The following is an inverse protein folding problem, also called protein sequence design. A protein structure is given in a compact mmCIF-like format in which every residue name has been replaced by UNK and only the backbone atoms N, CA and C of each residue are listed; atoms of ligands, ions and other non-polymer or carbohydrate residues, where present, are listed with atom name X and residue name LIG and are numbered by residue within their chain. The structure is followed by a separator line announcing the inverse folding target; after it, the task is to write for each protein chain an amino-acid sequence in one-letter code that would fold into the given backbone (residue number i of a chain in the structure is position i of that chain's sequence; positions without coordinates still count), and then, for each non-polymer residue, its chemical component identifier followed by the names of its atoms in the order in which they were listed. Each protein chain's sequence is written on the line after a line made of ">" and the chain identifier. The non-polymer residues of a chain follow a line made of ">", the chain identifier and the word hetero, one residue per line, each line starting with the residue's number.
data_IF_281455454294
#
_entry.id   IF_281455454294
#
_cell.length_a   1.000
_cell.length_b   1.000
_cell.length_c   1.000
_cell.angle_alpha   90.00
_cell.angle_beta   90.00
_cell.angle_gamma   90.00
#
_symmetry.space_group_name_H-M   'P 1'
#
loop_
_entity.id
_entity.type
_entity.pdbx_description
1 polymer ?
#
# COMPACT_ATOMS: atom_id res chain seq x y z
N UNK A 1 -7.07 14.40 12.68
CA UNK A 1 -7.69 13.71 12.50
C UNK A 1 -7.81 13.29 10.73
N UNK A 2 -7.57 14.16 10.08
CA UNK A 2 -7.73 14.47 8.68
C UNK A 2 -7.02 13.45 8.09
N UNK A 3 -5.69 12.81 7.89
CA UNK A 3 -4.56 12.15 8.14
C UNK A 3 -5.22 10.74 8.01
N UNK A 4 -5.57 10.64 9.25
CA UNK A 4 -6.06 9.18 10.04
C UNK A 4 -7.36 8.67 9.11
N UNK A 5 -7.96 9.54 9.01
CA UNK A 5 -9.48 8.58 8.45
C UNK A 5 -9.06 8.63 6.61
N UNK A 6 -8.13 9.72 6.35
CA UNK A 6 -7.50 9.09 4.79
C UNK A 6 -6.94 7.84 5.02
N UNK A 7 -5.86 7.98 5.71
CA UNK A 7 -5.14 6.42 5.65
C UNK A 7 -6.21 5.24 6.20
N UNK A 8 -7.04 5.54 6.69
CA UNK A 8 -8.04 4.04 6.84
C UNK A 8 -8.60 4.19 5.37
N UNK A 9 -9.43 5.30 4.71
CA UNK A 9 -10.07 5.00 3.37
C UNK A 9 -8.94 4.61 2.06
N UNK A 10 -7.80 4.91 2.37
CA UNK A 10 -6.58 4.46 1.11
C UNK A 10 -6.32 2.58 1.82
N UNK A 11 -6.36 2.71 2.93
CA UNK A 11 -5.39 0.94 3.39
C UNK A 11 -6.79 0.37 2.79
N UNK A 12 -7.89 0.74 3.25
CA UNK A 12 -8.98 -0.31 3.16
C UNK A 12 -9.52 -0.86 1.81
N UNK A 13 -8.95 0.53 1.13
CA UNK A 13 -9.44 0.72 -0.64
C UNK A 13 -8.21 -0.43 -1.20
N UNK A 14 -7.11 -0.46 -0.95
CA UNK A 14 -5.66 -0.98 -1.69
C UNK A 14 -5.94 -2.76 -1.08
N UNK A 15 -5.93 -2.47 0.42
CA UNK A 15 -6.14 -3.93 0.69
C UNK A 15 -7.37 -4.82 0.13
N UNK A 16 -8.36 -4.37 -0.03
CA UNK A 16 -9.89 -4.70 -0.76
C UNK A 16 -9.62 -4.64 -1.97
N UNK A 17 -8.74 -3.84 -2.97
CA UNK A 17 -8.23 -4.45 -4.03
C UNK A 17 -7.70 -5.04 -4.61
N UNK A 18 -6.47 -5.57 -3.67
CA UNK A 18 -5.74 -6.33 -3.35
C UNK A 18 -6.18 -7.69 -3.47
N UNK A 19 -7.14 -8.00 -2.31
CA UNK A 19 -7.65 -9.35 -1.80
C UNK A 19 -8.84 -9.76 -3.10
N UNK A 20 -9.14 -8.69 -3.40
CA UNK A 20 -10.59 -8.94 -4.84
C UNK A 20 -9.44 -9.60 -6.33
N UNK A 21 -8.69 -8.97 -6.40
CA UNK A 21 -7.45 -9.53 -7.66
C UNK A 21 -7.04 -10.66 -7.09
N UNK A 22 -6.85 -11.18 -5.96
CA UNK A 22 -6.49 -12.65 -5.75
C UNK A 22 -7.56 -13.72 -5.66
N UNK A 23 -9.18 -13.20 -5.78
CA UNK A 23 -9.95 -14.32 -5.81
C UNK A 23 -9.79 -15.37 -7.02
N UNK A 24 -9.40 -14.68 -8.13
CA UNK A 24 -9.63 -15.62 -9.34
C UNK A 24 -8.76 -16.42 -9.24
N UNK A 25 -7.34 -16.20 -8.33
CA UNK A 25 -5.79 -16.86 -8.70
C UNK A 25 -5.89 -18.19 -8.27
N UNK A 26 -5.33 -19.93 -8.36
CA UNK A 26 -5.70 -21.24 -7.62
C UNK A 26 -4.32 -20.93 -7.29
N UNK A 27 -4.29 -21.01 -5.99
CA UNK A 27 -3.64 -20.58 -4.51
C UNK A 27 -3.40 -22.40 -3.64
N UNK A 28 -2.47 -22.48 -3.13
CA UNK A 28 -2.40 -23.07 -2.08
C UNK A 28 -2.74 -22.25 -0.92
N UNK A 29 -3.07 -22.92 0.78
CA UNK A 29 -3.42 -22.15 1.53
C UNK A 29 -4.13 -20.68 1.25
N UNK A 30 -4.76 -20.45 -0.13
CA UNK A 30 -5.67 -19.84 -0.42
C UNK A 30 -5.77 -18.05 0.56
N UNK A 31 -6.58 -18.31 1.74
CA UNK A 31 -6.97 -17.83 2.40
C UNK A 31 -5.88 -16.72 3.19
N UNK A 32 -4.83 -17.48 3.88
CA UNK A 32 -3.20 -16.96 4.65
C UNK A 32 -2.72 -16.17 3.55
N UNK A 33 -2.60 -16.13 2.62
CA UNK A 33 -1.96 -15.27 1.04
C UNK A 33 -2.23 -14.33 0.63
N UNK A 34 -4.25 -14.23 0.67
CA UNK A 34 -4.92 -13.37 0.15
C UNK A 34 -4.77 -11.85 1.67
N UNK A 35 -5.25 -12.73 3.01
CA UNK A 35 -4.80 -11.71 4.17
C UNK A 35 -3.71 -11.17 4.34
N UNK A 36 -2.51 -11.83 3.93
CA UNK A 36 -1.22 -11.88 4.14
C UNK A 36 -0.99 -10.47 3.47
N UNK A 37 -1.40 -10.57 1.83
CA UNK A 37 -0.93 -9.56 1.06
C UNK A 37 -2.09 -8.34 0.79
N UNK A 38 -3.17 -8.67 1.51
CA UNK A 38 -4.39 -7.46 1.73
C UNK A 38 -3.86 -6.73 2.99
N UNK A 39 -3.59 -7.14 4.18
CA UNK A 39 -3.28 -6.50 5.06
C UNK A 39 -1.82 -5.93 4.81
N UNK A 40 -0.58 -6.61 3.94
CA UNK A 40 0.17 -5.60 3.29
C UNK A 40 0.30 -4.07 3.03
N UNK A 41 -1.06 -4.51 1.99
CA UNK A 41 -1.93 -3.38 0.73
C UNK A 41 -2.41 -2.58 1.62
N UNK A 42 -2.95 -2.73 2.73
CA UNK A 42 -3.60 -2.11 3.77
C UNK A 42 -2.75 -1.41 4.61
N UNK A 43 -1.41 -2.11 4.57
CA UNK A 43 -0.43 -1.03 5.72
C UNK A 43 0.26 0.04 4.82
N UNK A 44 0.64 0.01 3.65
CA UNK A 44 0.97 0.69 2.55
C UNK A 44 -0.26 1.94 2.52
N UNK A 45 -1.37 1.82 2.28
CA UNK A 45 -2.50 2.82 2.20
C UNK A 45 -2.09 3.74 3.47
N UNK A 46 -2.61 2.81 4.90
CA UNK A 46 -2.41 3.39 5.76
C UNK A 46 -1.46 4.45 6.47
N UNK A 47 0.05 3.77 5.82
CA UNK A 47 1.10 4.50 6.83
C UNK A 47 1.46 6.16 5.55
N UNK A 48 0.85 5.90 4.65
CA UNK A 48 1.50 7.29 3.40
C UNK A 48 0.75 8.23 4.07
N UNK A 49 -0.65 8.34 4.62
CA UNK A 49 -0.85 9.92 4.91
C UNK A 49 -0.42 9.90 6.07
N UNK A 50 -0.37 9.08 7.37
CA UNK A 50 -0.58 9.06 8.72
C UNK A 50 1.15 9.63 9.04
N UNK A 51 2.36 9.31 7.76
CA UNK A 51 3.51 9.31 8.00
C UNK A 51 3.49 11.02 7.75
N UNK A 52 4.16 12.11 8.54
CA UNK A 52 4.57 13.06 8.54
C UNK A 52 6.56 12.88 8.48
N UNK A 53 6.30 13.26 7.25
CA UNK A 53 7.46 12.96 6.34
C UNK A 53 8.07 14.18 5.39
N UNK A 54 9.39 15.06 5.86
CA UNK A 54 9.64 16.37 5.59
C UNK A 54 9.38 16.39 3.68
N UNK A 55 9.52 15.61 2.87
CA UNK A 55 9.60 15.39 1.17
C UNK A 55 8.16 15.10 0.61
N UNK A 56 7.97 15.30 -0.32
CA UNK A 56 7.25 14.70 -1.37
C UNK A 56 6.27 13.89 -1.14
N UNK A 57 5.00 13.58 -1.39
CA UNK A 57 4.20 12.56 -1.59
C UNK A 57 4.45 11.67 -2.26
N UNK A 58 5.20 11.67 -3.22
CA UNK A 58 5.66 10.31 -4.38
C UNK A 58 6.92 9.93 -3.65
N UNK A 59 7.79 10.48 -2.70
CA UNK A 59 8.62 10.14 -2.06
C UNK A 59 8.54 9.01 -1.11
N UNK A 60 7.70 9.72 -0.15
CA UNK A 60 7.09 8.91 0.87
C UNK A 60 6.40 7.56 0.75
N UNK A 61 5.69 7.85 -0.30
CA UNK A 61 5.04 6.60 -0.90
C UNK A 61 5.81 5.68 -1.64
N UNK A 62 7.09 6.33 -2.45
CA UNK A 62 8.13 5.17 -2.55
C UNK A 62 8.57 4.45 -2.09
N UNK A 63 8.89 5.44 -0.54
CA UNK A 63 9.72 4.52 0.56
C UNK A 63 8.98 3.75 1.48
N UNK A 64 7.64 3.97 1.73
CA UNK A 64 6.73 3.01 2.45
C UNK A 64 6.10 1.80 1.32
N UNK A 65 6.20 2.28 0.36
CA UNK A 65 5.28 0.93 -0.56
C UNK A 65 6.60 -0.12 -0.61
N UNK A 66 7.93 0.38 -0.75
CA UNK A 66 8.96 -0.35 -1.30
C UNK A 66 9.48 -1.40 0.42
N UNK A 67 9.50 -0.58 1.18
CA UNK A 67 9.56 -1.33 2.57
C UNK A 67 8.60 -1.99 2.89
N UNK A 68 7.72 -1.77 2.88
CA UNK A 68 6.82 -2.70 2.76
C UNK A 68 5.99 -3.77 2.41
N UNK A 69 6.52 -3.85 1.23
CA UNK A 69 6.62 -4.69 -0.18
C UNK A 69 7.82 -5.61 -0.16
N UNK A 70 8.55 -5.29 0.81
CA UNK A 70 9.86 -6.27 1.23
C UNK A 70 10.22 -7.46 1.97
N UNK A 71 9.63 -7.51 3.08
CA UNK A 71 8.98 -8.97 3.48
C UNK A 71 8.34 -9.91 2.74
N UNK A 72 7.52 -9.26 1.74
CA UNK A 72 6.27 -10.69 1.41
C UNK A 72 7.56 -10.96 -0.09
N UNK A 73 8.24 -9.99 -0.83
CA UNK A 73 9.48 -10.09 -1.78
C UNK A 73 10.33 -11.26 -1.36
N UNK A 74 10.68 -11.19 0.27
CA UNK A 74 11.61 -11.78 0.40
C UNK A 74 10.93 -13.81 0.94
N UNK A 75 9.82 -13.48 1.50
CA UNK A 75 9.20 -14.46 1.80
C UNK A 75 8.82 -15.30 0.40
N UNK A 76 8.14 -14.79 -0.33
CA UNK A 76 7.60 -15.68 -1.80
C UNK A 76 8.60 -15.62 -2.57
N UNK A 77 10.12 -14.87 -2.46
CA UNK A 77 10.84 -15.05 -3.45
C UNK A 77 10.52 -14.51 -5.15
N UNK A 78 9.36 -13.63 -5.06
CA UNK A 78 8.66 -12.78 -6.14
C UNK A 78 9.32 -11.11 -6.06
N UNK A 79 10.46 -11.27 -6.09
CA UNK A 79 11.25 -9.53 -6.16
C UNK A 79 11.00 -8.52 -6.86
N UNK A 80 10.64 -8.92 -8.05
CA UNK A 80 10.07 -7.95 -8.88
C UNK A 80 9.09 -7.31 -9.34
N UNK A 81 8.14 -8.64 -9.32
CA UNK A 81 6.68 -8.12 -9.70
C UNK A 81 5.79 -7.33 -7.90
N UNK A 82 6.67 -7.84 -7.29
CA UNK A 82 5.89 -7.33 -5.28
C UNK A 82 6.47 -5.98 -5.36
N UNK A 83 7.98 -5.24 -6.02
CA UNK A 83 8.77 -4.41 -5.37
C UNK A 83 7.89 -3.52 -5.92
N UNK A 84 7.21 -3.63 -7.46
CA UNK A 84 7.16 -2.83 -8.66
C UNK A 84 6.08 -2.27 -8.11
N UNK A 85 4.66 -3.26 -7.94
CA UNK A 85 3.57 -2.95 -7.54
C UNK A 85 3.58 -2.40 -6.23
N UNK A 86 4.35 -2.52 -5.63
CA UNK A 86 4.45 -2.02 -4.19
C UNK A 86 4.57 -0.02 -4.14
N UNK A 87 6.48 -0.19 -5.06
CA UNK A 87 6.37 0.83 -5.55
C UNK A 87 5.90 2.09 -6.21
N UNK A 88 5.10 1.52 -7.37
CA UNK A 88 4.05 2.05 -8.11
C UNK A 88 2.49 2.61 -7.14
N UNK A 89 2.12 1.60 -6.74
CA UNK A 89 0.94 1.72 -6.23
C UNK A 89 1.11 2.75 -4.28
N UNK A 90 2.35 2.27 -3.99
CA UNK A 90 2.75 3.81 -2.91
C UNK A 90 2.98 5.02 -3.53
N UNK A 91 3.70 5.52 -4.83
CA UNK A 91 3.94 6.91 -5.58
C UNK A 91 2.74 7.44 -5.59
N UNK A 92 1.51 6.07 -6.37
CA UNK A 92 0.22 7.15 -6.47
C UNK A 92 -0.32 7.18 -5.50
N UNK A 93 -0.40 6.39 -4.11
CA UNK A 93 -1.13 6.97 -3.11
C UNK A 93 -0.42 8.17 -2.58
N UNK A 94 0.96 8.03 -2.41
CA UNK A 94 1.60 9.34 -2.41
C UNK A 94 0.91 10.43 -2.66
N UNK A 95 1.40 10.43 -4.22
CA UNK A 95 0.35 12.19 -4.90
C UNK A 95 -0.59 12.50 -4.26
N UNK A 96 -1.43 10.85 -4.14
CA UNK A 96 -3.13 11.09 -4.13
C UNK A 96 -3.06 12.40 -2.70
N UNK A 97 -2.34 11.33 -1.82
CA UNK A 97 -2.90 12.30 -0.77
C UNK A 97 -2.29 13.35 -0.38
N UNK A 98 -0.73 13.77 -1.16
CA UNK A 98 -0.55 15.54 -0.65
C UNK A 98 -1.60 16.45 -1.40
N UNK A 99 -2.47 16.14 -2.99
CA UNK A 99 -3.47 16.58 -3.44
C UNK A 99 -4.31 16.94 -2.01
N UNK A 100 -5.25 15.89 -2.00
CA UNK A 100 -6.12 15.53 -1.05
C UNK A 100 -5.57 16.33 0.37
N UNK A 101 -4.61 16.40 0.78
CA UNK A 101 -4.83 17.57 2.20
C UNK A 101 -4.10 18.96 1.24
N UNK A 102 -3.66 19.02 1.01
CA UNK A 102 -3.41 20.68 -0.09
C UNK A 102 -4.97 21.51 -0.30
N UNK A 103 -5.76 19.95 -0.58
CA UNK A 103 -7.38 21.26 -0.84
C UNK A 103 -7.98 21.27 0.25
N UNK A 104 -7.49 20.90 1.94
CA UNK A 104 -8.00 21.18 2.74
C UNK A 104 -7.93 22.05 4.19
N UNK A 105 -6.23 22.30 3.46
CA UNK A 105 -5.23 23.20 4.50
C UNK A 105 -5.87 24.87 3.80
#
# INVERSE_FOLDING_TARGET
>A
MKKVKLGLAFGLAFGLIDALLMLPIPMTDKVIAILGASINRFAIGWFIPVTNFPKPGWMRGLMIGTLISLPDAIITKAYLPILIIGALGGVGLGLLSDRLIQRHS
#
